data_IF_438029453831
#
_entry.id   IF_438029453831
#
_cell.length_a   1.000
_cell.length_b   1.000
_cell.length_c   1.000
_cell.angle_alpha   90.00
_cell.angle_beta   90.00
_cell.angle_gamma   90.00
#
_symmetry.space_group_name_H-M   'P 1'
#
loop_
_entity.id
_entity.type
_entity.pdbx_description
1 polymer ?
#
# COMPACT_ATOMS: atom_id res chain seq x y z
N UNK A 1 -7.94 5.59 8.17
CA UNK A 1 -6.65 6.15 7.52
C UNK A 1 -5.93 5.52 6.63
N UNK A 2 -5.64 3.97 6.43
CA UNK A 2 -5.02 3.10 5.93
C UNK A 2 -5.77 2.80 4.91
N UNK A 3 -6.70 2.55 4.76
CA UNK A 3 -7.86 2.17 3.66
C UNK A 3 -8.16 3.03 2.88
N UNK A 4 -8.24 4.55 3.16
CA UNK A 4 -8.24 6.10 2.18
C UNK A 4 -6.73 5.62 1.53
N UNK A 5 -5.83 5.53 2.07
CA UNK A 5 -4.61 5.61 1.79
C UNK A 5 -4.89 4.06 0.67
N UNK A 6 -5.15 3.49 0.58
CA UNK A 6 -5.24 2.02 -0.75
C UNK A 6 -6.18 2.36 -1.63
N UNK A 7 -7.15 3.37 -1.26
CA UNK A 7 -8.04 4.29 -2.25
C UNK A 7 -7.36 4.64 -3.30
N UNK A 8 -6.64 5.92 -2.71
CA UNK A 8 -5.57 6.62 -3.06
C UNK A 8 -4.91 6.18 -4.22
N UNK A 9 -4.08 5.21 -3.62
CA UNK A 9 -3.05 4.17 -4.08
C UNK A 9 -3.42 3.69 -5.64
N UNK A 10 -4.89 2.99 -5.58
CA UNK A 10 -5.54 2.64 -6.46
C UNK A 10 -6.23 3.70 -7.37
N UNK A 11 -6.70 4.28 -7.09
CA UNK A 11 -6.97 6.13 -8.25
C UNK A 11 -6.12 6.26 -8.86
N UNK A 12 -4.56 6.67 -8.17
CA UNK A 12 -3.62 6.50 -8.83
C UNK A 12 -2.86 5.45 -10.27
N UNK A 13 -3.05 4.35 -9.77
CA UNK A 13 -3.04 3.06 -10.72
C UNK A 13 -3.68 3.06 -11.51
N UNK A 14 -5.39 3.34 -11.51
CA UNK A 14 -5.97 3.18 -12.47
C UNK A 14 -6.23 4.17 -13.65
N UNK A 15 -5.39 5.71 -13.21
CA UNK A 15 -4.54 7.08 -14.32
C UNK A 15 -3.58 6.11 -15.31
N UNK A 16 -3.08 5.49 -14.93
CA UNK A 16 -1.76 4.90 -15.58
C UNK A 16 -2.51 3.87 -16.76
N UNK A 17 -3.60 2.67 -16.12
CA UNK A 17 -4.12 1.39 -17.07
C UNK A 17 -5.72 1.62 -16.16
N UNK A 18 -6.70 1.89 -16.32
CA UNK A 18 -8.20 1.80 -16.22
C UNK A 18 -8.80 0.14 -15.53
N UNK A 19 -7.83 -0.89 -16.21
CA UNK A 19 -7.96 -2.61 -15.73
C UNK A 19 -7.28 -2.96 -14.62
N UNK A 20 -6.81 -1.61 -14.52
CA UNK A 20 -5.49 -1.86 -13.08
C UNK A 20 -6.63 -2.80 -11.76
N UNK A 21 -6.68 -3.44 -11.14
CA UNK A 21 -7.32 -4.16 -9.98
C UNK A 21 -6.62 -3.71 -8.53
N UNK A 22 -7.06 -4.11 -7.32
CA UNK A 22 -6.39 -3.87 -5.75
C UNK A 22 -5.63 -4.93 -5.87
N UNK A 23 -6.06 -6.53 -6.85
CA UNK A 23 -4.70 -7.57 -6.35
C UNK A 23 -3.59 -7.12 -7.41
N UNK A 24 -3.65 -6.54 -8.11
CA UNK A 24 -2.62 -5.97 -9.39
C UNK A 24 -1.29 -4.83 -8.24
N UNK A 25 -2.32 -4.12 -7.36
CA UNK A 25 -1.56 -3.75 -6.14
C UNK A 25 -0.41 -4.50 -5.35
N UNK A 26 -0.41 -6.06 -5.19
CA UNK A 26 0.09 -6.49 -4.18
C UNK A 26 1.52 -6.82 -4.78
N UNK A 27 1.69 -6.85 -6.01
CA UNK A 27 2.60 -6.61 -6.82
C UNK A 27 3.21 -5.44 -7.91
N UNK A 28 3.17 -4.03 -7.22
CA UNK A 28 3.28 -3.29 -8.45
C UNK A 28 4.31 -2.90 -9.45
N UNK A 29 5.61 -3.77 -9.13
CA UNK A 29 6.79 -3.54 -9.78
C UNK A 29 6.40 -4.70 -11.02
N UNK A 30 5.51 -5.27 -11.08
CA UNK A 30 5.28 -6.00 -12.41
C UNK A 30 4.69 -5.31 -13.48
N UNK A 31 4.18 -4.13 -13.25
CA UNK A 31 3.31 -2.94 -13.92
C UNK A 31 4.53 -2.21 -14.05
N UNK A 32 5.32 -1.62 -15.44
CA UNK A 32 6.09 -1.09 -15.39
C UNK A 32 5.33 0.63 -15.87
N UNK A 33 4.41 0.88 -15.99
CA UNK A 33 3.99 2.32 -15.95
C UNK A 33 3.60 2.38 -14.30
N UNK A 34 3.44 1.75 -13.75
CA UNK A 34 3.83 2.00 -12.34
C UNK A 34 4.81 2.32 -11.27
N UNK A 35 5.87 1.10 -11.64
CA UNK A 35 7.35 1.45 -11.54
C UNK A 35 8.01 2.67 -12.13
N UNK A 36 7.88 3.15 -12.85
CA UNK A 36 8.29 4.20 -13.96
C UNK A 36 7.49 5.55 -12.83
N UNK A 37 6.26 5.47 -12.67
CA UNK A 37 5.67 6.44 -11.60
C UNK A 37 6.14 6.94 -10.03
N UNK A 38 6.83 7.77 -10.38
CA UNK A 38 7.40 8.77 -8.90
C UNK A 38 6.34 8.73 -8.11
N UNK A 39 4.91 9.66 -8.73
CA UNK A 39 4.13 9.92 -7.68
C UNK A 39 3.44 8.34 -7.00
N UNK A 40 2.64 7.73 -7.93
CA UNK A 40 3.03 5.81 -7.75
C UNK A 40 3.49 5.61 -6.35
N UNK A 41 5.17 5.82 -6.76
CA UNK A 41 5.47 5.04 -5.92
C UNK A 41 6.27 5.70 -4.37
N UNK A 42 5.76 7.05 -4.59
CA UNK A 42 5.65 7.62 -3.01
C UNK A 42 4.00 7.56 -2.33
N UNK A 43 3.07 7.80 -3.01
CA UNK A 43 2.08 6.77 -2.33
C UNK A 43 2.08 5.36 -1.67
N UNK A 44 2.85 4.73 -2.66
CA UNK A 44 2.57 3.42 -1.91
C UNK A 44 3.51 3.02 -0.81
N UNK A 45 4.60 3.84 -0.59
CA UNK A 45 5.38 3.84 0.20
C UNK A 45 4.69 4.38 1.40
N UNK A 46 4.05 5.31 1.55
CA UNK A 46 3.34 5.60 2.46
C UNK A 46 2.20 4.48 3.28
N UNK A 47 1.59 4.20 2.02
CA UNK A 47 0.81 2.95 1.97
C UNK A 47 1.46 1.97 3.06
N UNK A 48 2.46 1.07 2.93
CA UNK A 48 3.63 0.63 3.32
C UNK A 48 4.30 0.88 4.89
N UNK A 49 4.63 2.00 4.87
CA UNK A 49 4.70 2.61 5.96
C UNK A 49 3.93 2.67 6.87
N UNK A 50 2.58 3.10 6.84
CA UNK A 50 1.59 3.17 7.49
C UNK A 50 0.95 1.34 7.80
N UNK A 51 0.95 0.35 6.66
CA UNK A 51 0.80 -1.02 7.28
C UNK A 51 1.62 -1.51 8.22
N UNK A 52 3.10 -1.50 8.15
CA UNK A 52 3.87 -1.76 9.09
C UNK A 52 4.36 -1.21 10.35
N UNK A 53 3.38 0.09 11.05
CA UNK A 53 3.63 0.60 11.86
C UNK A 53 2.01 -0.17 12.67
N UNK A 54 0.75 -0.14 11.79
CA UNK A 54 -0.15 -0.87 12.43
C UNK A 54 0.31 -2.59 12.46
N UNK A 55 1.17 -3.26 12.43
CA UNK A 55 1.50 -4.48 12.45
C UNK A 55 2.51 -4.38 13.29
N UNK A 56 3.35 -3.41 13.59
CA UNK A 56 4.09 -3.35 14.94
C UNK A 56 3.44 -3.16 15.99
N UNK A 57 2.59 -2.34 16.09
CA UNK A 57 1.50 -2.00 17.23
C UNK A 57 0.85 -3.29 17.21
N UNK A 58 0.54 -4.12 16.22
CA UNK A 58 -0.02 -5.50 16.76
C UNK A 58 0.61 -6.02 17.59
N UNK A 59 1.50 -6.48 17.10
CA UNK A 59 2.69 -7.23 17.73
C UNK A 59 2.80 -6.68 19.07
N UNK A 60 3.12 -5.25 19.25
CA UNK A 60 3.18 -4.73 20.85
C UNK A 60 1.77 -5.99 21.43
N UNK A 61 0.93 -5.17 20.98
CA UNK A 61 -0.03 -5.58 21.76
C UNK A 61 -0.30 -6.96 22.21
N UNK A 62 0.00 -7.53 21.51
CA UNK A 62 -0.20 -9.58 21.12
C UNK A 62 1.09 -9.92 21.94
N UNK A 63 2.42 -9.23 22.41
CA UNK A 63 3.37 -9.37 23.14
C UNK A 63 2.76 -9.02 24.83
N UNK A 64 2.12 -8.20 24.95
CA UNK A 64 1.74 -7.73 26.21
C UNK A 64 0.89 -8.83 26.82
N UNK A 65 0.33 -9.34 26.24
CA UNK A 65 -1.20 -10.41 26.75
C UNK A 65 -0.25 -11.50 27.20
N UNK A 66 0.82 -11.85 27.07
CA UNK A 66 1.59 -13.01 27.21
C UNK A 66 2.37 -12.94 28.31
N UNK A 67 2.19 -12.13 29.31
CA UNK A 67 3.22 -11.91 30.12
C UNK A 67 2.26 -11.66 31.72
#
# INVERSE_FOLDING_TARGET
MIQRQREKVLMIAMRFNPSITRDDLFNPHDIVELEQSGLFNFEDGILAGLMSAQMALRANVFNKRRH
#
